data_IF_883241483047
#
_entry.id   IF_883241483047
#
_cell.length_a   1.000
_cell.length_b   1.000
_cell.length_c   1.000
_cell.angle_alpha   90.00
_cell.angle_beta   90.00
_cell.angle_gamma   90.00
#
_symmetry.space_group_name_H-M   'P 1'
#
loop_
_entity.id
_entity.type
_entity.pdbx_description
1 polymer ?
#
# COMPACT_ATOMS: atom_id res chain seq x y z
N UNK A 1 9.07 -14.05 -13.40
CA UNK A 1 7.44 -13.54 -13.30
C UNK A 1 6.39 -14.57 -13.87
N UNK A 2 6.31 -14.77 -15.14
CA UNK A 2 5.27 -15.98 -16.11
C UNK A 2 5.37 -17.31 -14.91
N UNK A 3 6.37 -17.96 -13.87
CA UNK A 3 6.02 -19.05 -13.40
C UNK A 3 5.54 -18.63 -12.43
N UNK A 4 5.78 -18.17 -11.59
CA UNK A 4 4.54 -17.39 -9.91
C UNK A 4 3.10 -17.09 -10.83
N UNK A 5 3.01 -16.40 -11.77
CA UNK A 5 1.52 -16.25 -12.17
C UNK A 5 0.92 -17.44 -12.53
N UNK A 6 1.08 -18.38 -13.03
CA UNK A 6 1.19 -19.53 -13.59
C UNK A 6 0.67 -20.35 -12.04
N UNK A 7 1.20 -20.01 -10.96
CA UNK A 7 1.03 -20.88 -10.06
C UNK A 7 -0.19 -20.30 -9.23
N UNK A 8 0.02 -19.16 -8.83
CA UNK A 8 -1.31 -18.38 -8.77
C UNK A 8 -2.56 -18.72 -9.33
N UNK A 9 -3.01 -18.72 -11.09
CA UNK A 9 -4.12 -19.18 -11.40
C UNK A 9 -4.29 -20.56 -11.47
N UNK A 10 -3.36 -21.66 -10.91
CA UNK A 10 -3.88 -22.80 -10.42
C UNK A 10 -4.31 -22.85 -8.81
N UNK A 11 -4.46 -21.52 -8.13
CA UNK A 11 -5.06 -21.72 -6.84
C UNK A 11 -6.62 -20.81 -6.98
N UNK A 12 -7.40 -21.56 -6.63
CA UNK A 12 -8.88 -20.96 -6.42
C UNK A 12 -9.22 -19.77 -5.89
N UNK A 13 -8.48 -19.50 -4.98
CA UNK A 13 -8.84 -18.40 -4.84
C UNK A 13 -7.76 -17.23 -4.21
N UNK A 14 -7.61 -16.11 -4.15
CA UNK A 14 -6.49 -15.08 -3.82
C UNK A 14 -6.80 -13.73 -3.07
N UNK A 15 -6.07 -13.21 -2.48
CA UNK A 15 -6.09 -11.76 -2.05
C UNK A 15 -5.36 -10.96 -2.42
N UNK A 16 -5.49 -9.68 -2.70
CA UNK A 16 -4.70 -8.51 -2.97
C UNK A 16 -4.26 -7.63 -2.08
N UNK A 17 -2.66 -7.51 -1.94
CA UNK A 17 -2.19 -6.48 -0.85
C UNK A 17 -1.72 -5.08 -1.84
N UNK A 18 -2.25 -3.80 -1.69
CA UNK A 18 -1.96 -2.67 -2.26
C UNK A 18 -1.82 -1.58 -1.60
N UNK A 19 -0.04 -1.09 -1.84
CA UNK A 19 -0.38 -0.36 -1.55
C UNK A 19 0.70 1.35 -2.49
N UNK A 20 -0.13 2.71 -1.69
CA UNK A 20 0.66 3.49 -2.14
C UNK A 20 2.23 4.00 -1.92
N UNK A 21 3.10 4.30 -2.60
CA UNK A 21 4.19 4.72 -2.50
C UNK A 21 5.05 5.99 -3.46
N UNK A 22 6.05 6.91 -2.94
CA UNK A 22 5.90 7.99 -3.85
C UNK A 22 7.41 7.50 -3.96
N UNK A 23 7.77 7.26 -5.29
CA UNK A 23 9.44 7.18 -5.25
C UNK A 23 10.16 8.89 -5.57
N UNK A 24 11.68 8.57 -5.64
CA UNK A 24 12.19 9.35 -5.36
C UNK A 24 12.06 10.93 -6.57
N UNK A 25 11.48 10.90 -8.05
CA UNK A 25 11.40 11.70 -8.50
C UNK A 25 9.85 12.36 -8.09
N UNK A 26 9.05 12.23 -6.73
CA UNK A 26 8.21 12.17 -6.42
C UNK A 26 6.94 11.58 -7.17
N UNK A 27 6.86 10.57 -8.16
CA UNK A 27 6.03 10.23 -8.37
C UNK A 27 5.25 8.87 -7.82
N UNK A 28 3.96 8.75 -7.63
CA UNK A 28 3.24 7.53 -6.82
C UNK A 28 2.89 6.69 -7.98
N UNK A 29 2.87 5.77 -6.69
CA UNK A 29 2.85 4.32 -7.48
C UNK A 29 2.33 3.08 -6.55
N UNK A 30 1.59 2.82 -6.99
CA UNK A 30 0.88 1.15 -6.52
C UNK A 30 1.91 -0.12 -6.41
N UNK A 31 2.00 0.00 -5.02
CA UNK A 31 3.01 -2.10 -4.89
C UNK A 31 1.85 -2.78 -4.73
N UNK A 32 1.95 -3.52 -5.79
CA UNK A 32 0.77 -4.55 -5.95
C UNK A 32 1.17 -6.21 -5.84
N UNK A 33 0.70 -6.71 -4.62
CA UNK A 33 0.72 -8.05 -4.20
C UNK A 33 0.20 -9.00 -4.26
N UNK A 34 0.48 -10.02 -4.66
CA UNK A 34 -0.67 -11.11 -4.24
C UNK A 34 -1.11 -12.09 -2.92
N UNK A 35 -1.38 -12.20 -2.25
CA UNK A 35 -1.58 -13.46 -1.34
C UNK A 35 -2.64 -14.75 -1.64
N UNK A 36 -1.72 -15.73 -1.82
CA UNK A 36 -2.84 -17.05 -1.97
C UNK A 36 -2.34 -18.00 -0.67
N UNK A 37 -2.68 -19.25 -1.21
CA UNK A 37 -2.57 -20.04 -0.14
C UNK A 37 -2.91 -21.53 -1.11
N UNK A 38 -1.29 -22.10 -1.05
CA UNK A 38 -1.50 -23.69 -1.53
C UNK A 38 -2.39 -24.77 -0.94
N UNK A 39 -2.60 -25.88 -1.60
CA UNK A 39 -3.06 -27.12 -0.75
C UNK A 39 -2.69 -27.85 0.51
N UNK A 40 -1.65 -27.20 0.94
CA UNK A 40 -0.78 -27.36 1.79
C UNK A 40 -0.79 -26.55 3.26
N UNK A 41 -1.79 -25.90 2.91
CA UNK A 41 -2.10 -24.26 3.91
C UNK A 41 -0.69 -23.62 4.03
N UNK A 42 -0.37 -23.29 3.32
CA UNK A 42 1.10 -22.96 2.79
C UNK A 42 0.62 -21.35 2.30
N UNK A 43 0.94 -19.67 3.15
CA UNK A 43 0.59 -18.68 2.47
C UNK A 43 1.77 -17.99 1.70
N UNK A 44 1.41 -17.62 0.47
CA UNK A 44 2.58 -16.93 -0.48
C UNK A 44 2.21 -15.56 -0.58
N UNK A 45 2.89 -14.86 -0.63
CA UNK A 45 2.94 -13.47 -0.67
C UNK A 45 4.07 -12.79 -1.96
N UNK A 46 3.29 -12.56 -3.40
CA UNK A 46 4.09 -12.67 -4.59
C UNK A 46 3.92 -11.16 -4.75
N UNK A 47 5.22 -10.26 -4.71
CA UNK A 47 4.73 -8.72 -5.04
C UNK A 47 5.35 -8.88 -6.68
N UNK A 48 3.87 -9.01 -7.33
CA UNK A 48 3.76 -8.55 -8.92
C UNK A 48 4.36 -7.45 -9.55
N UNK A 49 4.20 -5.81 -8.77
CA UNK A 49 5.22 -5.22 -9.26
C UNK A 49 4.90 -4.07 -8.62
N UNK A 50 5.61 -2.70 -8.55
CA UNK A 50 5.84 -1.39 -8.84
C UNK A 50 4.91 -0.56 -10.18
N UNK A 51 3.75 -0.26 -10.13
CA UNK A 51 2.83 0.82 -10.91
C UNK A 51 2.40 1.77 -10.59
N UNK A 52 3.39 2.94 -11.77
CA UNK A 52 3.22 3.87 -11.99
C UNK A 52 2.10 4.64 -11.49
N UNK A 53 1.34 5.81 -10.82
CA UNK A 53 0.58 5.93 -11.07
C UNK A 53 0.02 7.49 -11.59
N UNK A 54 -0.47 7.63 -12.61
CA UNK A 54 -0.86 9.02 -12.94
C UNK A 54 -1.63 9.94 -12.30
N UNK A 55 -2.71 9.27 -11.58
CA UNK A 55 -3.66 10.05 -10.48
C UNK A 55 -3.90 9.42 -9.35
N UNK A 56 -3.96 10.16 -8.01
CA UNK A 56 -4.20 9.10 -6.98
C UNK A 56 -6.17 8.94 -6.35
N UNK A 57 -6.69 9.13 -7.70
CA UNK A 57 -8.60 9.09 -7.60
C UNK A 57 -8.28 7.21 -7.44
N UNK A 58 -9.05 7.21 -6.40
CA UNK A 58 -9.86 5.57 -6.36
C UNK A 58 -9.74 5.04 -7.68
N UNK A 59 -10.69 6.07 -8.16
CA UNK A 59 -11.60 5.66 -9.51
C UNK A 59 -10.08 5.43 -10.36
N UNK A 60 -9.22 5.76 -10.59
CA UNK A 60 -7.89 5.55 -11.61
C UNK A 60 -7.12 4.08 -10.41
N UNK A 61 -6.98 3.85 -9.58
CA UNK A 61 -6.30 2.82 -8.98
C UNK A 61 -7.20 1.75 -8.90
N UNK A 62 -8.57 1.62 -8.92
CA UNK A 62 -9.47 0.72 -9.12
C UNK A 62 -8.64 0.34 -10.64
N UNK A 63 -9.20 0.88 -11.36
CA UNK A 63 -8.99 0.50 -13.01
C UNK A 63 -7.14 -0.24 -13.21
N UNK A 64 -6.17 0.60 -12.71
CA UNK A 64 -4.81 -0.02 -12.63
C UNK A 64 -5.24 -1.39 -11.88
N UNK A 65 -5.46 -1.87 -10.50
CA UNK A 65 -5.87 -2.85 -10.11
C UNK A 65 -6.61 -3.99 -10.95
N UNK A 66 -7.42 -3.50 -11.36
CA UNK A 66 -8.30 -4.14 -12.63
C UNK A 66 -7.43 -4.79 -13.55
N UNK A 67 -7.13 -3.65 -14.62
CA UNK A 67 -6.10 -4.11 -15.41
C UNK A 67 -4.31 -4.99 -15.22
N UNK A 68 -3.88 -4.84 -13.87
CA UNK A 68 -2.90 -5.49 -13.58
C UNK A 68 -3.29 -7.06 -13.27
N UNK A 69 -5.45 -7.43 -12.56
CA UNK A 69 -5.60 -8.63 -12.75
C UNK A 69 -5.74 -9.54 -14.38
N UNK A 70 -6.10 -8.37 -14.92
CA UNK A 70 -6.77 -8.94 -16.36
C UNK A 70 -5.12 -9.65 -16.94
N UNK A 71 -3.84 -8.91 -16.87
CA UNK A 71 -2.45 -9.22 -17.31
C UNK A 71 -2.28 -10.28 -16.71
N UNK A 72 -2.02 -10.63 -15.57
CA UNK A 72 -2.00 -11.86 -14.55
C UNK A 72 -3.27 -12.97 -15.16
N UNK A 73 -3.79 -12.47 -16.09
CA UNK A 73 -5.22 -13.50 -16.28
C UNK A 73 -6.01 -13.95 -15.16
N UNK A 74 -6.41 -13.14 -14.11
CA UNK A 74 -7.06 -13.72 -12.48
C UNK A 74 -8.10 -13.06 -12.97
N UNK A 75 -9.53 -13.76 -12.15
CA UNK A 75 -10.70 -13.33 -12.04
C UNK A 75 -10.83 -12.53 -10.82
N UNK A 76 -11.52 -11.56 -10.74
CA UNK A 76 -11.92 -10.90 -9.21
C UNK A 76 -12.54 -11.33 -8.56
N UNK A 77 -13.78 -12.10 -9.45
CA UNK A 77 -14.57 -13.09 -8.44
C UNK A 77 -14.29 -14.02 -7.71
N UNK A 78 -12.65 -14.22 -7.91
CA UNK A 78 -12.16 -15.54 -6.86
C UNK A 78 -10.98 -14.70 -5.88
N UNK A 79 -11.25 -13.54 -5.99
CA UNK A 79 -10.86 -12.58 -4.93
C UNK A 79 -11.58 -12.90 -3.94
N UNK A 80 -10.63 -13.00 -2.50
CA UNK A 80 -11.48 -13.09 -1.15
C UNK A 80 -10.70 -12.23 -0.25
N UNK A 81 -10.23 -11.11 -0.40
CA UNK A 81 -9.59 -9.98 0.36
C UNK A 81 -8.82 -9.04 -0.23
N UNK A 82 -8.99 -8.27 0.28
CA UNK A 82 -8.42 -6.57 -0.15
C UNK A 82 -7.71 -5.78 1.10
N UNK A 83 -6.18 -6.24 1.34
CA UNK A 83 -5.49 -5.30 2.17
C UNK A 83 -4.85 -4.07 1.45
N UNK A 84 -5.57 -2.90 2.21
CA UNK A 84 -5.00 -1.92 1.81
C UNK A 84 -4.49 -0.64 3.08
N UNK A 85 -4.21 0.25 2.56
CA UNK A 85 -3.86 1.32 3.57
C UNK A 85 -5.20 2.14 4.03
N UNK A 86 -5.07 2.97 5.44
CA UNK A 86 -6.22 3.78 5.73
C UNK A 86 -6.46 5.30 4.97
N UNK A 87 -5.90 5.18 3.86
CA UNK A 87 -6.05 6.40 3.76
C UNK A 87 -7.78 6.72 2.72
N UNK A 88 -7.87 8.27 2.66
CA UNK A 88 -9.05 8.25 2.22
C UNK A 88 -9.58 7.79 0.94
N UNK A 89 -8.50 7.60 0.21
CA UNK A 89 -8.50 7.06 -1.45
C UNK A 89 -8.83 5.88 -1.08
N UNK A 90 -8.25 4.69 -0.24
CA UNK A 90 -8.24 3.52 -0.37
C UNK A 90 -9.27 3.14 0.68
N UNK A 91 -9.73 3.49 1.41
CA UNK A 91 -10.69 3.26 2.71
C UNK A 91 -11.53 3.97 3.39
N UNK A 92 -11.38 5.10 2.14
CA UNK A 92 -12.83 6.05 2.58
C UNK A 92 -14.41 5.83 2.32
N UNK A 93 -15.35 6.56 2.93
CA UNK A 93 -16.75 6.19 3.30
C UNK A 93 -17.31 6.39 1.98
N UNK A 94 -17.33 6.79 0.95
CA UNK A 94 -18.34 6.65 0.05
C UNK A 94 -17.72 6.31 -1.70
N UNK A 95 -16.62 7.05 -1.93
CA UNK A 95 -16.22 6.26 -3.42
C UNK A 95 -14.49 5.78 -3.49
N UNK A 96 -13.71 5.25 -2.82
CA UNK A 96 -12.80 4.54 -2.41
C UNK A 96 -12.76 3.53 -3.17
N UNK A 97 -11.57 2.72 -3.04
CA UNK A 97 -10.50 1.35 -3.69
C UNK A 97 -11.31 0.28 -3.41
N UNK A 98 -11.24 0.55 -1.78
CA UNK A 98 -12.08 -0.50 -1.05
C UNK A 98 -13.47 -1.02 -1.30
N UNK A 99 -14.25 0.16 -1.22
CA UNK A 99 -15.83 -0.01 -1.76
C UNK A 99 -15.95 0.09 -2.95
N UNK A 100 -15.29 0.08 -4.39
CA UNK A 100 -15.25 -0.21 -5.37
C UNK A 100 -15.07 -1.53 -5.96
N UNK A 101 -13.62 -2.17 -5.08
CA UNK A 101 -13.96 -3.44 -5.61
C UNK A 101 -14.75 -4.63 -4.58
N UNK A 102 -15.01 -3.96 -3.10
CA UNK A 102 -16.33 -4.60 -2.64
C UNK A 102 -17.80 -4.54 -3.87
N UNK A 103 -18.08 -3.77 -4.49
CA UNK A 103 -19.03 -3.72 -5.31
C UNK A 103 -18.83 -4.61 -6.60
N UNK A 104 -18.04 -4.98 -7.07
CA UNK A 104 -17.10 -5.66 -8.05
C UNK A 104 -17.45 -7.04 -7.95
N UNK A 105 -17.10 -7.23 -6.05
CA UNK A 105 -16.91 -8.56 -5.87
C UNK A 105 -17.30 -8.93 -4.16
N UNK A 106 -18.50 -8.45 -3.12
CA UNK A 106 -18.64 -8.78 -1.96
C UNK A 106 -17.83 -9.40 -1.17
N UNK A 107 -17.56 -10.62 -1.95
CA UNK A 107 -16.34 -11.57 -1.14
C UNK A 107 -14.88 -11.35 -0.90
N UNK A 108 -14.56 -9.94 -1.55
CA UNK A 108 -13.22 -9.48 -1.67
C UNK A 108 -13.26 -8.89 0.00
N UNK A 109 -13.07 -9.17 1.11
CA UNK A 109 -12.97 -8.02 2.27
C UNK A 109 -12.25 -7.10 2.70
N UNK A 110 -12.60 -6.21 3.16
CA UNK A 110 -11.38 -5.19 3.46
C UNK A 110 -10.48 -5.24 4.55
N UNK A 111 -9.63 -5.44 4.39
CA UNK A 111 -8.67 -5.36 5.80
C UNK A 111 -7.64 -4.00 5.72
N UNK A 112 -8.01 -3.40 6.72
CA UNK A 112 -6.73 -2.36 7.12
C UNK A 112 -5.80 -3.01 7.59
N UNK A 113 -4.57 -2.03 6.91
CA UNK A 113 -3.24 -2.04 6.97
C UNK A 113 -3.21 -1.90 8.67
N UNK A 114 -2.63 -3.20 9.47
CA UNK A 114 -2.02 -2.63 10.85
C UNK A 114 -0.87 -2.14 11.21
N UNK A 115 0.25 -1.55 10.00
CA UNK A 115 1.37 -1.12 10.16
C UNK A 115 0.68 0.49 9.93
N UNK A 116 -0.42 0.72 9.20
CA UNK A 116 -0.68 2.34 9.23
C UNK A 116 -1.31 2.49 10.89
N UNK A 117 -2.58 0.95 11.01
CA UNK A 117 -3.07 1.65 12.37
C UNK A 117 -1.83 1.70 13.81
N UNK A 118 -0.88 0.75 13.83
CA UNK A 118 -0.16 0.87 14.37
C UNK A 118 0.30 2.61 14.65
N UNK A 119 1.10 2.95 13.28
CA UNK A 119 1.67 4.37 13.46
C UNK A 119 0.65 5.47 13.74
N UNK A 120 -0.88 4.96 13.44
CA UNK A 120 -1.61 6.21 14.06
C UNK A 120 -1.58 6.03 15.49
N UNK A 121 -1.66 4.96 16.37
CA UNK A 121 -1.88 4.85 17.45
C UNK A 121 -0.15 5.19 18.15
N UNK A 122 0.83 5.45 17.54
CA UNK A 122 1.82 5.82 18.17
C UNK A 122 2.10 7.18 17.94
N UNK A 123 1.99 8.04 16.79
CA UNK A 123 1.39 9.28 16.45
C UNK A 123 0.91 10.05 17.49
N UNK A 124 -0.57 9.37 17.52
CA UNK A 124 -1.61 10.20 19.08
C UNK A 124 -0.85 10.20 20.71
N UNK A 125 -0.21 8.50 20.67
CA UNK A 125 0.09 8.97 21.98
C UNK A 125 1.50 9.72 22.46
N UNK A 126 2.09 9.80 21.44
CA UNK A 126 3.84 10.87 20.86
C UNK A 126 3.25 12.51 21.01
N UNK A 127 1.76 12.59 20.83
CA UNK A 127 1.39 13.93 20.61
C UNK A 127 1.27 14.32 21.99
N UNK A 128 0.32 13.15 22.74
CA UNK A 128 0.13 13.32 23.63
C UNK A 128 1.29 13.35 25.13
N UNK A 129 2.04 13.05 24.60
CA UNK A 129 3.81 13.27 25.51
C UNK A 129 4.15 14.32 25.24
N UNK A 130 4.63 15.85 25.89
CA UNK A 130 5.43 16.40 25.67
C UNK A 130 7.04 16.41 25.46
N UNK A 131 7.51 15.57 26.13
CA UNK A 131 8.86 15.45 26.51
C UNK A 131 8.79 14.77 24.76
N UNK A 132 8.51 13.81 24.34
CA UNK A 132 8.78 13.22 23.04
C UNK A 132 8.29 14.18 21.79
N UNK A 133 7.21 14.78 22.23
CA UNK A 133 6.92 15.66 21.11
C UNK A 133 8.20 16.84 20.87
N UNK A 134 8.76 17.55 22.59
CA UNK A 134 9.95 17.89 22.12
C UNK A 134 11.12 17.58 21.79
N UNK A 135 11.23 16.27 21.99
CA UNK A 135 12.49 15.48 21.28
C UNK A 135 12.40 15.69 19.57
N UNK A 136 11.35 15.53 19.27
CA UNK A 136 10.89 15.17 17.79
C UNK A 136 11.18 16.52 16.80
N UNK A 137 10.38 17.51 17.72
CA UNK A 137 10.71 18.91 17.23
C UNK A 137 11.92 19.14 16.89
N UNK A 138 13.43 19.35 18.26
CA UNK A 138 14.46 19.46 18.15
C UNK A 138 15.29 18.68 17.11
N UNK A 139 14.95 17.26 16.87
CA UNK A 139 15.43 16.35 16.00
C UNK A 139 14.78 17.51 14.31
N UNK A 140 13.57 17.63 14.26
CA UNK A 140 13.14 17.97 12.89
C UNK A 140 13.72 19.24 12.93
N UNK A 141 13.84 20.02 13.73
CA UNK A 141 14.98 21.50 13.41
C UNK A 141 16.25 21.01 12.99
N UNK A 142 17.00 19.86 13.24
CA UNK A 142 18.17 19.89 13.18
C UNK A 142 18.11 19.43 11.54
N UNK A 143 17.35 18.18 10.98
CA UNK A 143 17.10 18.03 9.84
C UNK A 143 16.82 18.94 9.01
N UNK A 144 15.84 19.87 9.74
CA UNK A 144 15.81 21.21 8.64
C UNK A 144 16.94 22.01 8.20
N UNK A 145 17.38 22.60 9.57
CA UNK A 145 18.82 23.10 9.00
C UNK A 145 19.72 22.69 8.75
N UNK A 146 20.24 21.11 8.03
CA UNK A 146 21.17 20.58 7.56
C UNK A 146 20.57 20.54 5.86
N UNK A 147 19.31 19.91 5.60
CA UNK A 147 18.76 20.18 4.60
C UNK A 147 18.58 21.24 3.73
N UNK A 148 18.35 22.56 4.39
CA UNK A 148 18.71 23.52 4.13
C UNK A 148 19.88 24.56 3.43
N UNK A 149 21.19 24.07 3.91
CA UNK A 149 22.35 23.99 3.69
C UNK A 149 22.71 23.47 2.53
N UNK A 150 23.30 23.23 1.37
CA UNK A 150 24.09 22.80 0.11
C UNK A 150 25.07 21.61 0.57
N UNK A 151 26.03 22.80 1.29
CA UNK A 151 27.04 22.45 2.24
C UNK A 151 27.32 21.29 3.11
N UNK A 152 26.02 21.32 4.22
CA UNK A 152 25.59 20.70 5.12
C UNK A 152 25.54 19.01 4.36
N UNK A 153 24.04 19.01 3.18
CA UNK A 153 23.70 18.07 2.39
C UNK A 153 25.01 16.64 2.16
N UNK A 154 26.16 17.37 1.71
CA UNK A 154 27.14 16.51 1.36
C UNK A 154 28.20 15.74 3.01
N UNK A 155 27.46 16.37 3.95
CA UNK A 155 27.95 15.46 5.47
C UNK A 155 27.15 14.14 5.37
N UNK A 156 26.48 14.19 5.30
CA UNK A 156 25.04 12.76 5.33
C UNK A 156 24.63 11.79 4.40
N UNK A 157 24.89 12.60 3.18
CA UNK A 157 24.77 11.42 1.60
C UNK A 157 25.94 10.98 1.04
N UNK A 158 26.14 10.45 1.88
CA UNK A 158 27.60 9.34 1.07
C UNK A 158 27.68 8.10 0.55
#
# INVERSE_FOLDING_TARGET
MYFFILLIRNRRFYSIICDEATNEASLEQLCFTIRSVDDKFVVHEDVIGLYQLASQNAEHITEVILDILVRCGLDIKLCRGQGCDGAATMAGHVTDVSSRITNLNSKAYYVHCNAHSLDLALQDVTRDSPFVTSALDITNDIVNFITRSPKCLNLIIR
#
